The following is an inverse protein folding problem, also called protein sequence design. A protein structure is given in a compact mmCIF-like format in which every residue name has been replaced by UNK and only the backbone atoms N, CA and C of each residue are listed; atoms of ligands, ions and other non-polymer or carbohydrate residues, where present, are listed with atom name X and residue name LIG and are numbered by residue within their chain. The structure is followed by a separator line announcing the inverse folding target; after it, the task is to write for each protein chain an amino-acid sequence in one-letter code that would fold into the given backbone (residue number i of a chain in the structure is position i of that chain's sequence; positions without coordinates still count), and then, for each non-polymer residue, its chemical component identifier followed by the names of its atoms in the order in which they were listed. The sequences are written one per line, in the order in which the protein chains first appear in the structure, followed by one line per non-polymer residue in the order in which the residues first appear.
data_IF_419055788427
#
_entry.id   IF_419055788427
#
_cell.length_a   1.000
_cell.length_b   1.000
_cell.length_c   1.000
_cell.angle_alpha   90.00
_cell.angle_beta   90.00
_cell.angle_gamma   90.00
#
_symmetry.space_group_name_H-M   'P 1'
#
loop_
_entity.id
_entity.type
_entity.pdbx_description
1 polymer ?
#
# COMPACT_ATOMS: atom_id res chain seq x y z
N UNK A 1 -7.56 -26.00 11.59
CA UNK A 1 -6.70 -26.48 10.65
C UNK A 1 -6.03 -25.22 11.02
N UNK A 2 -4.37 -25.30 11.00
CA UNK A 2 -3.83 -23.89 11.11
C UNK A 2 -3.45 -23.66 10.18
N UNK A 3 -2.97 -22.39 9.45
CA UNK A 3 -2.50 -22.10 8.34
C UNK A 3 -1.17 -21.11 8.89
N UNK A 4 0.06 -21.41 8.28
CA UNK A 4 1.12 -20.68 8.87
C UNK A 4 1.33 -19.44 6.81
N UNK A 5 1.15 -18.43 7.04
CA UNK A 5 1.34 -17.42 6.37
C UNK A 5 3.09 -16.65 6.17
N UNK A 6 3.75 -17.56 5.32
CA UNK A 6 5.19 -16.76 4.98
C UNK A 6 5.17 -15.80 3.47
N UNK A 7 5.35 -14.61 4.52
CA UNK A 7 5.75 -13.74 3.42
C UNK A 7 6.17 -12.43 3.45
N UNK A 8 5.53 -10.87 2.51
CA UNK A 8 6.27 -10.03 2.98
C UNK A 8 5.28 -8.99 4.15
N UNK A 9 5.76 -8.04 4.52
CA UNK A 9 5.18 -7.18 5.54
C UNK A 9 5.88 -5.87 4.84
N UNK A 10 4.94 -5.01 4.64
CA UNK A 10 5.24 -3.62 4.17
C UNK A 10 4.54 -2.31 5.14
N UNK A 11 5.09 -0.87 4.85
CA UNK A 11 3.68 0.07 5.28
C UNK A 11 4.21 0.39 3.98
N UNK A 12 2.54 0.75 3.81
CA UNK A 12 2.05 1.41 2.08
C UNK A 12 2.23 2.76 2.58
N UNK A 13 2.84 3.94 1.23
CA UNK A 13 2.36 5.17 2.02
C UNK A 13 1.44 5.51 1.01
N UNK A 14 0.84 6.13 0.90
CA UNK A 14 -0.48 6.05 -0.01
C UNK A 14 -0.99 7.59 -0.24
N UNK A 15 -0.52 8.53 -1.44
CA UNK A 15 -0.89 9.43 -1.59
C UNK A 15 -1.76 9.59 -2.94
N UNK A 16 -3.11 10.64 -2.21
CA UNK A 16 -4.33 10.37 -3.55
C UNK A 16 -3.72 12.03 -4.47
N UNK A 17 -3.83 12.09 -5.64
CA UNK A 17 -4.16 13.05 -6.50
C UNK A 17 -5.04 12.63 -7.59
N UNK A 18 -5.08 14.34 -8.56
CA UNK A 18 -6.40 13.75 -9.65
C UNK A 18 -6.00 13.20 -10.54
N UNK A 19 -5.25 13.04 -10.96
CA UNK A 19 -4.39 11.97 -12.01
C UNK A 19 -2.67 11.51 -11.58
N UNK A 20 -2.26 10.41 -12.55
CA UNK A 20 -1.01 10.25 -12.30
C UNK A 20 -0.55 11.45 -12.55
N UNK A 21 0.74 11.66 -12.40
CA UNK A 21 2.05 13.18 -12.57
C UNK A 21 2.76 12.41 -13.78
N UNK A 22 3.02 13.28 -14.63
CA UNK A 22 3.88 13.44 -16.07
C UNK A 22 5.34 13.45 -15.79
N UNK A 23 6.24 12.54 -16.49
CA UNK A 23 7.94 12.95 -16.12
C UNK A 23 8.10 14.76 -15.58
N UNK A 24 8.56 14.59 -14.62
CA UNK A 24 8.91 15.91 -13.85
C UNK A 24 8.43 16.83 -13.48
N UNK A 25 7.01 16.43 -13.69
CA UNK A 25 5.32 16.84 -12.80
C UNK A 25 5.88 16.65 -11.31
N UNK A 26 5.41 18.14 -10.55
CA UNK A 26 5.02 17.88 -9.05
C UNK A 26 3.57 18.58 -9.15
N UNK A 27 2.56 17.12 -8.38
CA UNK A 27 1.66 18.08 -7.89
C UNK A 27 0.96 17.72 -6.73
N UNK A 28 0.27 18.69 -6.35
CA UNK A 28 -0.56 18.71 -4.82
C UNK A 28 -1.65 17.48 -4.92
N UNK A 29 -1.28 16.90 -3.07
CA UNK A 29 -2.14 15.15 -3.09
C UNK A 29 -3.45 16.38 -2.36
N UNK A 30 -4.21 15.44 -2.66
CA UNK A 30 -5.93 15.60 -1.68
C UNK A 30 -5.54 15.09 -0.28
N UNK A 31 -4.91 13.84 -0.41
CA UNK A 31 -4.86 13.30 0.55
C UNK A 31 -3.70 12.29 0.92
N UNK A 32 -2.98 12.22 1.90
CA UNK A 32 -2.26 11.04 2.41
C UNK A 32 -2.07 10.34 3.60
N UNK A 33 -2.44 8.80 3.58
CA UNK A 33 -2.40 8.25 4.73
C UNK A 33 -1.20 6.47 4.54
N UNK A 34 -1.10 6.17 5.72
CA UNK A 34 -0.13 5.11 5.98
C UNK A 34 -0.81 3.54 6.65
N UNK A 35 -0.67 2.76 5.41
CA UNK A 35 -1.02 1.50 5.99
C UNK A 35 -0.77 0.50 6.12
N UNK A 36 -0.45 -0.56 6.54
CA UNK A 36 0.02 -1.72 6.97
C UNK A 36 -0.47 -2.55 5.57
N UNK A 37 0.53 -3.15 4.45
CA UNK A 37 0.36 -3.73 3.44
C UNK A 37 1.28 -4.72 3.29
N UNK A 38 1.96 -5.23 2.16
CA UNK A 38 2.60 -6.47 1.89
C UNK A 38 1.73 -7.44 1.43
N UNK A 39 1.75 -8.63 0.18
CA UNK A 39 1.50 -9.32 -0.34
C UNK A 39 1.37 -10.43 1.09
N UNK A 40 2.18 -10.86 1.36
CA UNK A 40 1.76 -11.76 2.80
C UNK A 40 0.92 -10.89 3.72
N UNK A 41 1.49 -10.38 4.24
CA UNK A 41 0.73 -9.60 5.45
C UNK A 41 -1.47 -9.60 4.94
N UNK A 42 -1.01 -9.13 3.74
CA UNK A 42 -2.39 -8.94 3.25
C UNK A 42 -3.63 -10.49 2.99
N UNK A 43 -2.40 -11.39 2.41
CA UNK A 43 -3.18 -12.88 2.93
C UNK A 43 -3.39 -12.97 4.32
N UNK A 44 -2.19 -12.95 4.52
CA UNK A 44 -2.10 -13.61 6.10
C UNK A 44 -3.52 -12.78 7.19
N UNK A 45 -3.92 -12.07 6.86
CA UNK A 45 -5.08 -11.12 7.67
C UNK A 45 -6.20 -11.52 6.81
N UNK A 46 -6.40 -12.27 5.26
CA UNK A 46 -7.67 -12.86 4.51
C UNK A 46 -7.75 -13.90 4.65
N UNK A 47 -6.90 -14.94 5.54
CA UNK A 47 -6.89 -16.48 5.98
C UNK A 47 -7.72 -17.08 7.21
#
# INVERSE_FOLDING_TARGET
MDILVLGSLNMDLVARVERLPQPGETLTGSSFVTVPGGKGANQAVAA
#
